data_IF_002022785156
#
_entry.id   IF_002022785156
#
_cell.length_a   1.000
_cell.length_b   1.000
_cell.length_c   1.000
_cell.angle_alpha   90.00
_cell.angle_beta   90.00
_cell.angle_gamma   90.00
#
_symmetry.space_group_name_H-M   'P 1'
#
loop_
_entity.id
_entity.type
_entity.pdbx_description
1 polymer ?
#
# COMPACT_ATOMS: atom_id res chain seq x y z
N UNK A 1 -2.09 -16.36 -9.90
CA UNK A 1 -1.54 -14.88 -9.44
C UNK A 1 -2.65 -14.27 -9.00
N UNK A 2 -2.78 -13.57 -7.47
CA UNK A 2 -4.09 -13.10 -6.75
C UNK A 2 -3.57 -11.36 -7.15
N UNK A 3 -4.29 -10.41 -6.94
CA UNK A 3 -4.12 -9.23 -6.76
C UNK A 3 -4.47 -8.84 -4.98
N UNK A 4 -3.22 -7.90 -5.17
CA UNK A 4 -3.72 -6.92 -3.94
C UNK A 4 -3.44 -5.81 -4.20
N UNK A 5 -4.82 -4.88 -3.55
CA UNK A 5 -5.03 -3.74 -4.17
C UNK A 5 -4.64 -2.85 -2.71
N UNK A 6 -3.54 -1.65 -3.06
CA UNK A 6 -2.96 -1.29 -1.90
C UNK A 6 -3.42 0.17 -1.94
N UNK A 7 -3.96 1.18 -1.11
CA UNK A 7 -4.80 1.82 -0.93
C UNK A 7 -3.44 2.88 -0.12
N UNK A 8 -2.76 3.79 -0.92
CA UNK A 8 -2.45 5.11 -0.39
C UNK A 8 -3.66 6.09 -0.16
N UNK A 9 -3.62 6.01 1.43
CA UNK A 9 -4.66 7.42 1.68
C UNK A 9 -4.34 8.36 2.34
N UNK A 10 -3.93 8.39 2.97
CA UNK A 10 -3.42 9.98 3.82
C UNK A 10 -1.52 10.20 4.07
N UNK A 11 -1.51 11.39 3.71
CA UNK A 11 -0.41 12.49 4.31
C UNK A 11 0.76 12.43 3.47
N UNK A 12 -0.12 12.09 2.08
CA UNK A 12 1.03 11.89 1.11
C UNK A 12 0.95 13.30 0.20
N UNK A 13 2.17 13.69 0.02
CA UNK A 13 2.40 15.67 -0.78
C UNK A 13 3.37 15.14 -1.92
N UNK A 14 2.69 15.30 -3.16
CA UNK A 14 3.97 14.99 -4.22
C UNK A 14 5.16 14.09 -3.92
N UNK A 15 4.63 12.98 -3.43
CA UNK A 15 5.91 11.89 -3.19
C UNK A 15 6.26 10.90 -4.08
N UNK A 16 6.87 10.21 -4.09
CA UNK A 16 7.42 8.78 -4.52
C UNK A 16 7.37 7.49 -3.55
N UNK A 17 6.76 6.71 -3.84
CA UNK A 17 6.51 5.68 -3.28
C UNK A 17 6.83 4.15 -4.16
N UNK A 18 7.60 3.74 -3.16
CA UNK A 18 8.50 2.12 -4.07
C UNK A 18 7.42 1.38 -2.91
N UNK A 19 7.12 -0.05 -3.47
CA UNK A 19 6.29 -1.08 -3.03
C UNK A 19 7.34 -2.24 -3.66
N UNK A 20 7.56 -3.38 -2.66
CA UNK A 20 7.52 -4.35 -2.94
C UNK A 20 7.15 -5.71 -2.89
N UNK A 21 6.83 -6.58 -3.02
CA UNK A 21 6.30 -7.67 -2.22
C UNK A 21 6.12 -8.51 -3.61
N UNK A 22 7.14 -10.24 -3.17
CA UNK A 22 6.75 -11.57 -3.61
C UNK A 22 7.84 -11.49 -4.78
N UNK A 23 8.95 -10.40 -4.84
CA UNK A 23 9.64 -10.69 -5.87
C UNK A 23 9.41 -9.32 -6.97
N UNK A 24 8.44 -8.57 -6.80
CA UNK A 24 8.12 -7.72 -7.88
C UNK A 24 7.94 -6.46 -6.46
N UNK A 25 8.16 -5.68 -7.82
CA UNK A 25 8.65 -3.92 -7.58
C UNK A 25 7.84 -3.29 -8.03
N UNK A 26 7.45 -2.50 -7.31
CA UNK A 26 6.26 -0.93 -8.26
C UNK A 26 6.53 0.26 -7.74
N UNK A 27 6.88 1.07 -8.47
CA UNK A 27 7.12 2.59 -7.70
C UNK A 27 5.91 3.53 -8.38
N UNK A 28 5.55 4.81 -7.66
CA UNK A 28 4.15 5.39 -8.04
C UNK A 28 5.29 6.76 -7.86
N UNK A 29 5.01 7.81 -8.41
CA UNK A 29 6.00 9.52 -8.27
C UNK A 29 4.02 10.18 -8.23
N UNK A 30 4.76 11.43 -7.40
CA UNK A 30 3.45 12.66 -7.75
C UNK A 30 2.56 12.05 -6.90
N UNK A 31 2.42 11.36 -5.86
CA UNK A 31 1.58 10.53 -4.89
C UNK A 31 1.20 11.92 -4.05
N UNK A 32 -0.45 12.31 -3.95
CA UNK A 32 -0.55 13.45 -3.20
C UNK A 32 -2.14 13.25 -2.86
N UNK A 33 -2.26 13.08 -1.63
CA UNK A 33 -3.52 12.57 -0.53
C UNK A 33 -4.44 13.67 -1.60
N UNK A 34 -5.39 13.43 -1.85
CA UNK A 34 -6.93 14.29 -2.01
C UNK A 34 -7.53 14.35 -0.86
N UNK A 35 -7.39 15.85 -0.42
CA UNK A 35 -8.41 15.90 1.30
C UNK A 35 -10.23 15.28 1.10
N UNK A 36 -10.62 15.70 -0.10
CA UNK A 36 -11.88 15.35 -0.14
C UNK A 36 -11.99 13.72 0.08
N UNK A 37 -11.54 12.86 -0.49
CA UNK A 37 -11.76 11.63 -0.07
C UNK A 37 -10.29 10.51 0.56
N UNK A 38 -10.24 11.44 1.13
CA UNK A 38 -9.08 11.02 1.96
C UNK A 38 -7.95 9.85 1.55
N UNK A 39 -8.31 10.02 -0.08
CA UNK A 39 -7.15 8.93 -0.98
C UNK A 39 -6.58 9.29 -1.60
N UNK A 40 -5.03 9.07 -1.52
CA UNK A 40 -4.20 9.16 -2.99
C UNK A 40 -3.89 8.66 -4.33
N UNK A 41 -3.73 7.31 -3.95
CA UNK A 41 -4.03 6.79 -4.87
C UNK A 41 -3.93 4.90 -4.83
N UNK A 42 -5.04 4.36 -5.32
CA UNK A 42 -4.68 2.76 -5.66
C UNK A 42 -3.88 1.94 -6.58
N UNK A 43 -3.25 1.04 -6.03
CA UNK A 43 -2.22 0.57 -6.65
C UNK A 43 -2.84 -1.16 -7.29
N UNK A 44 -2.40 -2.03 -7.96
CA UNK A 44 -2.93 -3.35 -8.29
C UNK A 44 -1.79 -4.31 -8.20
N UNK A 45 -1.04 -5.02 -7.01
CA UNK A 45 -0.23 -5.86 -7.04
C UNK A 45 -0.61 -6.84 -7.31
N UNK A 46 0.33 -7.55 -8.48
CA UNK A 46 -0.01 -8.80 -8.64
C UNK A 46 0.92 -9.86 -8.33
N UNK A 47 0.40 -10.94 -6.77
CA UNK A 47 1.49 -11.66 -6.44
C UNK A 47 1.09 -12.79 -6.80
N UNK A 48 2.22 -13.94 -6.53
CA UNK A 48 2.26 -15.79 -6.73
C UNK A 48 1.15 -15.55 -5.35
N UNK A 49 0.54 -16.89 -5.65
CA UNK A 49 -0.84 -17.53 -5.34
C UNK A 49 0.26 -18.28 -3.53
N UNK A 50 -0.80 -18.29 -2.82
CA UNK A 50 -0.54 -19.81 -1.60
C UNK A 50 0.71 -19.24 -0.85
N UNK A 51 1.36 -18.45 -1.23
CA UNK A 51 2.50 -18.08 0.15
C UNK A 51 2.46 -16.81 0.15
N UNK A 52 2.32 -16.51 2.21
CA UNK A 52 2.80 -15.00 2.50
C UNK A 52 3.70 -13.98 1.84
N UNK A 53 3.68 -12.99 1.44
CA UNK A 53 4.67 -11.96 0.68
C UNK A 53 5.12 -11.45 1.75
N UNK A 54 5.84 -11.10 2.13
CA UNK A 54 6.31 -9.41 2.83
C UNK A 54 6.28 -8.12 1.79
N UNK A 55 5.01 -7.40 1.95
CA UNK A 55 4.97 -6.14 1.15
C UNK A 55 5.96 -5.09 1.95
N UNK A 56 6.89 -4.30 1.56
CA UNK A 56 8.09 -3.42 2.16
C UNK A 56 7.56 -2.29 1.09
N UNK A 57 6.78 -1.20 1.78
CA UNK A 57 6.77 0.21 0.95
C UNK A 57 7.68 1.34 1.61
N UNK A 58 7.87 2.29 1.48
CA UNK A 58 9.11 3.04 1.19
C UNK A 58 8.59 4.30 0.05
N UNK A 59 8.44 5.89 1.55
CA UNK A 59 8.35 6.91 1.26
C UNK A 59 9.06 7.73 1.91
N UNK A 60 9.68 8.84 1.69
CA UNK A 60 10.02 10.15 2.04
C UNK A 60 11.62 8.95 3.27
N UNK A 61 12.16 8.61 2.50
CA UNK A 61 13.22 7.59 3.47
C UNK A 61 12.50 6.94 4.80
N UNK A 62 11.27 6.65 4.77
CA UNK A 62 10.69 6.09 6.23
C UNK A 62 10.10 4.72 5.22
N UNK A 63 10.40 3.67 5.84
CA UNK A 63 9.96 2.40 4.95
C UNK A 63 8.90 1.59 6.51
N UNK A 64 7.86 0.75 5.93
CA UNK A 64 7.42 0.08 6.44
C UNK A 64 7.39 -1.38 5.93
N UNK A 65 7.13 -2.56 6.78
CA UNK A 65 6.40 -3.77 6.41
C UNK A 65 5.30 -4.48 6.87
N UNK A 66 4.27 -5.40 5.85
CA UNK A 66 3.55 -6.12 6.15
C UNK A 66 3.35 -7.59 5.44
N UNK A 67 3.32 -8.06 6.34
CA UNK A 67 2.52 -10.12 5.76
C UNK A 67 1.34 -9.82 5.16
N UNK A 68 1.80 -10.18 3.84
CA UNK A 68 0.19 -10.54 2.93
C UNK A 68 0.04 -11.45 2.37
N UNK A 69 -1.51 -12.25 2.68
CA UNK A 69 -1.73 -13.30 1.54
C UNK A 69 -2.74 -13.02 0.70
N UNK A 70 -2.84 -12.98 0.10
CA UNK A 70 -3.77 -12.40 -1.40
C UNK A 70 -4.94 -12.99 -1.01
N UNK A 71 -5.49 -14.34 -0.71
CA UNK A 71 -6.51 -14.88 -0.37
C UNK A 71 -7.05 -14.64 1.20
N UNK A 72 -6.43 -14.15 1.93
CA UNK A 72 -6.77 -13.62 3.00
C UNK A 72 -6.48 -11.97 3.28
N UNK A 73 -5.77 -11.32 2.90
CA UNK A 73 -5.30 -9.56 3.10
C UNK A 73 -5.83 -9.74 1.16
N UNK A 74 -6.58 -9.32 1.30
CA UNK A 74 -6.23 -8.93 -0.61
C UNK A 74 -6.56 -7.35 -0.44
N UNK A 75 -6.22 -6.56 0.56
CA UNK A 75 -6.54 -5.00 0.70
C UNK A 75 -4.71 -4.81 1.89
N UNK A 76 -4.50 -3.45 1.11
CA UNK A 76 -4.10 -3.17 2.20
C UNK A 76 -4.02 -1.29 2.16
N UNK A 77 -4.04 -1.17 3.47
CA UNK A 77 -3.98 0.65 3.75
C UNK A 77 -2.97 0.92 4.18
N UNK A 78 -2.55 2.38 3.74
CA UNK A 78 -1.04 2.67 3.94
C UNK A 78 -1.67 4.22 4.00
N UNK A 79 -0.70 4.75 5.04
CA UNK A 79 -1.15 6.15 5.90
C UNK A 79 0.44 6.36 6.54
N UNK A 80 0.71 7.83 5.67
CA UNK A 80 2.09 8.56 5.54
C UNK A 80 1.57 9.38 7.00
N UNK A 81 2.40 9.88 7.57
CA UNK A 81 3.01 10.84 8.71
C UNK A 81 4.17 11.52 8.58
N UNK A 82 4.27 12.68 9.72
CA UNK A 82 5.48 13.05 9.71
C UNK A 82 6.66 12.54 9.75
N UNK A 83 6.61 11.68 10.59
CA UNK A 83 7.48 10.56 11.12
C UNK A 83 7.62 9.02 11.23
N UNK A 84 6.70 8.61 10.39
CA UNK A 84 5.99 7.22 10.21
C UNK A 84 5.35 7.08 9.18
N UNK A 85 4.97 5.51 8.53
CA UNK A 85 4.54 4.67 7.65
C UNK A 85 4.05 4.05 8.19
N UNK A 86 1.82 4.38 8.28
CA UNK A 86 1.64 3.06 8.68
C UNK A 86 1.03 1.94 7.70
N UNK A 87 1.17 1.01 7.77
CA UNK A 87 0.76 -0.31 6.44
C UNK A 87 0.34 -1.53 7.23
N UNK A 88 -1.40 -2.00 6.83
CA UNK A 88 -2.30 -1.78 7.32
C UNK A 88 -3.12 -3.48 6.54
N UNK A 89 -2.77 -4.54 6.66
CA UNK A 89 -2.98 -5.14 5.58
C UNK A 89 -4.81 -6.18 6.13
N UNK A 90 -5.62 -6.18 5.17
CA UNK A 90 -7.35 -6.11 5.80
C UNK A 90 -7.94 -7.10 4.86
N UNK A 91 -8.65 -7.94 5.60
CA UNK A 91 -9.73 -8.66 4.72
C UNK A 91 -10.82 -8.07 3.62
N UNK A 92 -11.24 -7.22 3.62
CA UNK A 92 -12.31 -6.40 3.34
C UNK A 92 -11.82 -5.01 2.71
N UNK A 93 -13.12 -4.61 1.95
CA UNK A 93 -12.39 -3.09 0.91
C UNK A 93 -12.47 -1.81 1.81
N UNK A 94 -11.68 -1.35 2.22
CA UNK A 94 -11.61 0.32 2.97
C UNK A 94 -13.14 0.97 2.56
N UNK A 95 -14.11 1.25 3.94
CA UNK A 95 -15.37 1.57 3.71
C UNK A 95 -14.64 3.39 3.49
N UNK A 96 -14.95 4.16 2.23
CA UNK A 96 -14.87 5.57 2.53
C UNK A 96 -16.41 5.84 2.70
N UNK A 97 -16.42 6.62 3.47
CA UNK A 97 -18.02 7.15 3.89
C UNK A 97 -17.97 8.49 3.66
#
# INVERSE_FOLDING_TARGET
>A
MASVRVFLESGFDHDEVTMSAGGAAHEEHEVTTRYQVGLAKVVDLTLPDGEPSNLRITVRNLSAEAAITPEQTPYVRVNATATGLTVEPESAPPMYG
#
